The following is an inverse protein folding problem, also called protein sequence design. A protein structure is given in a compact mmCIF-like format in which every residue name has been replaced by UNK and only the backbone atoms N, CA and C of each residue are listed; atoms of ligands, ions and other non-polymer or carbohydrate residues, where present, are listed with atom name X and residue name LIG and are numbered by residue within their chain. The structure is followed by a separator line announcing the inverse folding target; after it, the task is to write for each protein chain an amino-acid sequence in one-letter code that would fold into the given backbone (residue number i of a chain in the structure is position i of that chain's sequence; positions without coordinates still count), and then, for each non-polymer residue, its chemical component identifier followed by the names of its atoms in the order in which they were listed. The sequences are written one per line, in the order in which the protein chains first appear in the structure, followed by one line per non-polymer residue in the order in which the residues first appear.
data_IF_354461833828
#
_entry.id   IF_354461833828
#
_cell.length_a   1.000
_cell.length_b   1.000
_cell.length_c   1.000
_cell.angle_alpha   90.00
_cell.angle_beta   90.00
_cell.angle_gamma   90.00
#
_symmetry.space_group_name_H-M   'P 1'
#
loop_
_entity.id
_entity.type
_entity.pdbx_description
1 polymer ?
#
# COMPACT_ATOMS: atom_id res chain seq x y z
N UNK A 1 5.00 30.88 -51.31
CA UNK A 1 5.04 29.15 -51.08
C UNK A 1 5.73 28.24 -51.87
N UNK A 2 6.34 27.35 -50.34
CA UNK A 2 7.31 26.52 -50.76
C UNK A 2 6.60 24.74 -50.68
N UNK A 3 7.01 23.92 -51.62
CA UNK A 3 6.32 22.56 -51.30
C UNK A 3 6.38 21.88 -49.96
N UNK A 4 5.59 21.81 -49.54
CA UNK A 4 5.35 21.45 -47.97
C UNK A 4 5.15 19.89 -47.93
N UNK A 5 4.14 19.28 -48.76
CA UNK A 5 4.37 17.60 -49.05
C UNK A 5 3.52 17.39 -49.79
N UNK A 6 3.43 16.01 -50.15
CA UNK A 6 2.88 15.36 -51.10
C UNK A 6 2.26 14.01 -50.58
N UNK A 7 0.52 14.04 -50.38
CA UNK A 7 0.20 13.38 -49.83
C UNK A 7 -1.00 12.79 -50.80
N UNK A 8 -1.46 11.05 -50.38
CA UNK A 8 -2.23 10.36 -51.41
C UNK A 8 -3.87 10.67 -51.30
N UNK A 9 -3.94 11.03 -49.90
CA UNK A 9 -5.38 11.34 -48.95
C UNK A 9 -5.84 12.61 -49.80
N UNK A 10 -7.12 12.91 -49.14
CA UNK A 10 -8.24 14.02 -49.24
C UNK A 10 -7.53 14.80 -47.89
N UNK A 11 -6.96 15.09 -46.64
CA UNK A 11 -6.28 15.67 -45.86
C UNK A 11 -4.73 15.69 -45.80
N UNK A 12 -4.72 16.85 -45.24
CA UNK A 12 -2.72 17.30 -44.63
C UNK A 12 -3.30 18.09 -42.99
N UNK A 13 -1.83 17.11 -42.21
CA UNK A 13 -1.92 17.94 -41.18
C UNK A 13 -0.67 18.26 -40.79
N UNK A 14 -0.19 19.59 -40.68
CA UNK A 14 0.60 20.15 -40.93
C UNK A 14 1.65 19.73 -39.08
N UNK A 15 2.83 19.61 -38.79
CA UNK A 15 3.43 19.40 -37.54
C UNK A 15 4.31 19.82 -37.39
N UNK A 16 4.87 20.53 -38.25
CA UNK A 16 6.32 20.72 -37.99
C UNK A 16 6.18 22.42 -38.58
N UNK A 17 7.35 22.75 -37.98
CA UNK A 17 7.84 24.34 -38.11
C UNK A 17 6.62 25.40 -38.10
N UNK A 18 5.72 24.48 -36.78
CA UNK A 18 4.27 25.63 -36.52
C UNK A 18 4.99 26.27 -35.20
N UNK A 19 4.35 27.99 -35.17
CA UNK A 19 4.10 28.48 -34.00
C UNK A 19 2.87 28.70 -33.63
N UNK A 20 2.58 28.60 -32.24
CA UNK A 20 1.78 29.08 -31.58
C UNK A 20 1.22 31.21 -31.80
N UNK A 21 0.04 30.97 -32.68
CA UNK A 21 -0.41 32.24 -32.61
C UNK A 21 -0.18 32.89 -33.99
N UNK A 22 0.79 32.10 -34.97
CA UNK A 22 0.93 32.49 -36.33
C UNK A 22 -0.02 31.61 -37.21
N UNK A 23 -0.34 32.75 -38.40
CA UNK A 23 -1.37 31.91 -39.14
C UNK A 23 -0.34 31.38 -40.35
N UNK A 24 -0.66 30.38 -41.13
CA UNK A 24 -0.18 29.69 -42.41
C UNK A 24 -1.11 29.72 -43.18
N UNK A 25 -0.38 29.50 -44.29
CA UNK A 25 -1.25 29.87 -45.82
C UNK A 25 -0.99 28.78 -46.51
N UNK A 26 -2.04 28.02 -47.30
CA UNK A 26 -1.79 26.82 -48.03
C UNK A 26 -2.82 27.05 -48.84
N UNK A 27 -2.14 26.37 -50.36
CA UNK A 27 -2.85 26.01 -51.56
C UNK A 27 -2.63 24.36 -51.56
N UNK A 28 -3.28 23.71 -52.01
CA UNK A 28 -3.22 22.59 -52.69
C UNK A 28 -3.57 22.31 -54.31
N UNK A 29 -2.95 21.65 -54.88
CA UNK A 29 -3.10 21.15 -56.37
C UNK A 29 -3.03 19.12 -56.62
N UNK A 30 -3.99 19.06 -57.56
CA UNK A 30 -3.85 17.48 -58.14
C UNK A 30 -2.96 17.25 -58.76
N UNK A 31 -1.95 15.78 -58.43
CA UNK A 31 -1.19 15.91 -59.33
C UNK A 31 -1.77 14.32 -59.50
N UNK A 32 -1.59 13.95 -61.45
CA UNK A 32 -1.77 12.99 -62.25
C UNK A 32 -0.83 12.09 -61.50
N UNK A 33 -0.79 10.17 -62.38
CA UNK A 33 0.53 8.99 -61.77
C UNK A 33 1.38 10.00 -62.84
N UNK A 34 1.69 10.15 -63.66
CA UNK A 34 2.79 10.53 -64.50
C UNK A 34 3.30 12.23 -63.82
N UNK A 35 2.81 12.42 -62.73
CA UNK A 35 3.49 13.54 -62.32
C UNK A 35 2.97 14.93 -62.86
N UNK A 36 2.02 15.06 -64.04
CA UNK A 36 1.42 16.49 -64.14
C UNK A 36 0.50 16.65 -63.00
N UNK A 37 0.66 18.06 -62.93
CA UNK A 37 -0.22 18.88 -61.93
C UNK A 37 -1.11 19.71 -62.73
N UNK A 38 -2.15 19.79 -61.96
CA UNK A 38 -3.59 20.54 -61.96
C UNK A 38 -3.30 21.91 -61.60
N UNK A 39 -4.64 22.50 -61.48
CA UNK A 39 -4.69 24.09 -61.33
C UNK A 39 -4.43 23.80 -59.41
N UNK A 40 -4.16 25.13 -59.37
CA UNK A 40 -4.46 25.47 -57.58
C UNK A 40 -5.45 25.56 -56.92
N UNK A 41 -5.51 25.09 -56.14
CA UNK A 41 -6.85 25.69 -54.97
C UNK A 41 -6.74 27.03 -54.50
N UNK A 42 -7.29 28.19 -54.12
CA UNK A 42 -7.77 29.23 -53.37
C UNK A 42 -6.87 28.76 -52.16
N UNK A 43 -6.58 30.05 -51.46
CA UNK A 43 -5.79 30.17 -50.49
C UNK A 43 -6.38 29.92 -48.97
N UNK A 44 -6.00 28.84 -48.56
CA UNK A 44 -6.72 28.78 -47.45
C UNK A 44 -6.20 29.11 -46.00
N UNK A 45 -6.32 30.18 -45.41
CA UNK A 45 -5.60 30.37 -44.25
C UNK A 45 -5.85 29.58 -42.59
N UNK A 46 -4.88 29.36 -42.06
CA UNK A 46 -4.88 28.42 -40.88
C UNK A 46 -4.41 29.03 -39.57
N UNK A 47 -4.82 29.35 -38.35
CA UNK A 47 -3.66 30.04 -37.75
C UNK A 47 -3.86 29.10 -36.60
N UNK A 48 -2.69 28.38 -35.71
CA UNK A 48 -2.11 27.35 -35.15
C UNK A 48 -2.61 28.12 -33.69
N UNK A 49 -3.09 27.09 -32.86
CA UNK A 49 -3.35 27.50 -31.69
C UNK A 49 -3.09 26.20 -31.36
N UNK A 50 -2.45 26.86 -29.61
CA UNK A 50 -1.78 25.56 -29.29
C UNK A 50 -2.96 25.22 -28.03
N UNK A 51 -3.07 24.23 -28.04
CA UNK A 51 -4.05 24.35 -26.68
C UNK A 51 -3.72 23.72 -25.78
N UNK A 52 -3.83 24.08 -24.24
CA UNK A 52 -3.32 23.03 -23.34
C UNK A 52 -3.85 22.02 -22.76
N UNK A 53 -2.83 21.02 -22.34
CA UNK A 53 -3.59 19.45 -22.20
C UNK A 53 -4.16 19.82 -20.85
N UNK A 54 -5.15 18.56 -20.28
CA UNK A 54 -5.48 18.87 -19.08
C UNK A 54 -4.38 18.30 -18.50
N UNK A 55 -4.31 18.70 -16.93
CA UNK A 55 -3.56 18.08 -15.85
C UNK A 55 -3.39 16.42 -15.73
N UNK A 56 -3.18 15.53 -15.62
CA UNK A 56 -3.25 14.75 -15.03
C UNK A 56 -2.99 14.48 -12.64
N UNK A 57 -3.93 14.82 -12.57
CA UNK A 57 -4.17 15.40 -10.90
C UNK A 57 -4.10 14.07 -10.68
N UNK A 58 -3.46 14.34 -9.45
CA UNK A 58 -3.77 12.98 -8.19
C UNK A 58 -4.12 13.83 -6.67
N UNK A 59 -5.16 13.16 -5.76
CA UNK A 59 -5.28 13.60 -4.61
C UNK A 59 -4.57 12.57 -3.37
N UNK A 60 -4.66 13.32 -2.31
CA UNK A 60 -4.16 12.50 -0.98
C UNK A 60 -4.32 13.76 0.10
N UNK A 61 -3.33 13.08 1.33
CA UNK A 61 -3.76 14.37 2.22
C UNK A 61 -2.56 14.39 2.33
N UNK A 62 -2.04 15.90 3.30
CA UNK A 62 -0.53 15.98 3.91
C UNK A 62 -1.11 15.60 5.54
N UNK A 63 0.57 15.68 5.99
CA UNK A 63 0.61 15.61 7.54
C UNK A 63 -0.29 16.23 8.66
N UNK A 64 -1.35 16.97 8.04
CA UNK A 64 -2.40 17.79 8.88
C UNK A 64 -3.75 16.85 8.20
N UNK A 65 -3.81 15.94 7.69
CA UNK A 65 -5.01 15.23 7.28
C UNK A 65 -5.46 16.50 5.89
N UNK A 66 -5.00 16.96 5.66
CA UNK A 66 -5.66 18.05 4.37
C UNK A 66 -5.73 17.87 3.45
N UNK A 67 -6.50 18.31 2.63
CA UNK A 67 -6.65 17.82 1.26
C UNK A 67 -5.47 18.50 -0.21
N UNK A 68 -4.55 17.37 -0.68
CA UNK A 68 -3.32 17.78 -1.01
C UNK A 68 -3.47 17.12 -2.74
N UNK A 69 -3.50 18.21 -3.78
CA UNK A 69 -3.76 17.80 -5.40
C UNK A 69 -1.64 18.04 -5.67
N UNK A 70 -1.72 17.48 -6.81
CA UNK A 70 -0.46 16.87 -7.50
C UNK A 70 -0.58 16.62 -8.60
N UNK A 71 0.17 17.37 -9.60
CA UNK A 71 0.04 17.23 -10.91
C UNK A 71 1.31 17.44 -11.79
N UNK A 72 1.92 16.41 -13.07
CA UNK A 72 2.89 17.11 -13.99
C UNK A 72 2.40 18.16 -14.34
N UNK A 73 3.73 18.99 -14.75
CA UNK A 73 3.55 20.57 -15.77
C UNK A 73 2.85 20.07 -17.12
N UNK A 74 2.01 20.73 -17.30
CA UNK A 74 1.49 21.13 -18.47
C UNK A 74 2.73 22.00 -19.93
N UNK A 75 2.96 21.27 -20.76
CA UNK A 75 3.97 22.37 -21.84
C UNK A 75 3.05 23.48 -22.27
N UNK A 76 3.49 24.65 -22.09
CA UNK A 76 3.00 25.86 -22.55
C UNK A 76 2.33 26.40 -21.09
N UNK A 77 2.19 25.88 -20.06
CA UNK A 77 1.40 26.30 -18.69
C UNK A 77 2.21 27.64 -17.98
N UNK A 78 1.56 28.45 -17.72
CA UNK A 78 2.07 29.59 -17.30
C UNK A 78 1.39 29.24 -15.31
N UNK A 79 0.39 29.57 -15.39
CA UNK A 79 -0.14 28.76 -13.80
C UNK A 79 -1.71 28.00 -14.41
N UNK A 80 -1.99 27.59 -12.84
CA UNK A 80 -3.20 26.47 -12.99
C UNK A 80 -4.21 27.14 -12.00
N UNK A 81 -5.23 27.05 -12.28
CA UNK A 81 -6.68 27.25 -11.47
C UNK A 81 -7.21 26.33 -10.57
N UNK A 82 -7.31 26.02 -9.79
CA UNK A 82 -7.83 25.18 -8.96
C UNK A 82 -9.31 25.46 -8.43
N UNK A 83 -10.31 24.43 -9.05
CA UNK A 83 -11.56 25.02 -8.80
C UNK A 83 -12.03 23.35 -7.69
N UNK A 84 -12.83 23.52 -7.07
CA UNK A 84 -13.54 22.81 -5.53
C UNK A 84 -15.18 22.94 -5.43
N UNK A 85 -15.58 22.14 -5.29
CA UNK A 85 -17.07 21.44 -5.11
C UNK A 85 -17.23 20.68 -3.77
N UNK A 86 -18.40 20.58 -3.34
CA UNK A 86 -18.51 20.09 -2.05
C UNK A 86 -19.14 18.53 -2.48
N UNK A 87 -19.70 18.33 -3.63
CA UNK A 87 -20.22 17.17 -3.94
C UNK A 87 -19.40 16.76 -5.94
N UNK A 88 -19.58 16.01 -6.36
CA UNK A 88 -19.28 15.15 -7.40
C UNK A 88 -19.81 16.48 -9.08
N UNK A 89 -20.73 16.33 -8.76
CA UNK A 89 -22.15 16.92 -9.95
C UNK A 89 -22.28 18.53 -9.06
N UNK A 90 -21.74 19.08 -8.47
CA UNK A 90 -22.00 20.25 -7.40
C UNK A 90 -21.16 21.38 -8.45
N UNK A 91 -21.94 22.84 -8.25
CA UNK A 91 -20.72 24.07 -8.69
C UNK A 91 -19.65 24.13 -8.29
N UNK A 92 -18.58 24.07 -9.13
CA UNK A 92 -17.44 24.25 -8.74
C UNK A 92 -16.77 25.45 -9.11
N UNK A 93 -16.66 26.21 -7.84
CA UNK A 93 -16.26 27.25 -7.67
C UNK A 93 -14.74 27.49 -7.66
N UNK A 94 -13.90 28.45 -8.26
CA UNK A 94 -12.47 29.29 -8.38
C UNK A 94 -11.97 29.40 -7.23
N UNK A 95 -11.26 28.02 -6.09
CA UNK A 95 -10.60 28.21 -5.07
C UNK A 95 -9.06 28.42 -4.96
N UNK A 96 -8.59 28.34 -5.93
CA UNK A 96 -7.03 29.02 -6.09
C UNK A 96 -6.56 28.83 -7.44
N UNK A 97 -5.35 30.23 -7.61
CA UNK A 97 -4.52 30.40 -8.27
C UNK A 97 -3.03 30.20 -8.23
N UNK A 98 -2.08 29.01 -8.68
CA UNK A 98 -0.72 28.81 -8.34
C UNK A 98 -0.30 28.04 -9.83
N UNK A 99 1.30 28.60 -9.42
CA UNK A 99 2.42 28.10 -10.40
C UNK A 99 2.94 27.36 -10.51
N UNK A 100 2.79 26.52 -9.25
CA UNK A 100 3.79 24.50 -9.20
C UNK A 100 2.64 24.09 -9.85
N UNK A 101 2.91 23.04 -9.31
CA UNK A 101 1.89 21.44 -9.91
C UNK A 101 1.91 20.37 -8.79
N UNK A 102 1.62 21.72 -7.41
CA UNK A 102 0.68 21.04 -6.00
C UNK A 102 -0.12 22.00 -5.73
N UNK A 103 -1.26 21.40 -5.23
CA UNK A 103 -2.24 22.66 -4.52
C UNK A 103 -2.55 22.27 -2.83
N UNK A 104 -2.50 22.64 -1.74
CA UNK A 104 -3.58 22.01 -0.80
C UNK A 104 -4.29 23.37 -0.31
N UNK A 105 -5.52 22.40 0.51
CA UNK A 105 -6.45 23.01 0.62
C UNK A 105 -6.45 23.09 2.07
N UNK A 106 -6.24 24.51 2.68
CA UNK A 106 -5.61 25.00 4.47
C UNK A 106 -7.05 25.51 5.02
N UNK A 107 -7.99 25.96 4.09
CA UNK A 107 -9.36 26.38 4.63
C UNK A 107 -10.96 26.32 4.11
N UNK A 108 -11.74 26.55 5.03
CA UNK A 108 -13.03 26.19 4.59
C UNK A 108 -13.02 24.65 4.26
N UNK A 109 -12.56 23.83 5.24
CA UNK A 109 -12.48 22.13 5.48
C UNK A 109 -12.98 22.11 6.59
N UNK A 110 -13.46 20.90 6.59
CA UNK A 110 -14.46 20.35 7.86
C UNK A 110 -13.96 18.59 8.15
N UNK A 111 -13.96 18.40 9.39
CA UNK A 111 -13.21 17.01 9.00
C UNK A 111 -14.27 16.05 8.57
N UNK A 112 -13.83 15.08 8.15
CA UNK A 112 -14.73 14.17 7.58
C UNK A 112 -15.54 14.78 6.09
N UNK A 113 -15.78 15.60 5.85
CA UNK A 113 -16.38 16.15 4.87
C UNK A 113 -14.99 15.79 3.64
N UNK A 114 -15.84 15.44 2.53
CA UNK A 114 -14.64 15.05 0.91
C UNK A 114 -15.40 16.01 -0.03
N UNK A 115 -14.57 16.47 -0.43
CA UNK A 115 -14.42 17.53 -1.36
C UNK A 115 -13.77 16.91 -2.70
N UNK A 116 -14.30 18.04 -3.92
CA UNK A 116 -14.09 17.27 -5.24
C UNK A 116 -13.33 18.68 -5.91
N UNK A 117 -12.53 18.62 -6.95
CA UNK A 117 -11.16 19.20 -7.60
C UNK A 117 -11.32 18.72 -8.62
N UNK A 118 -10.71 20.07 -9.47
CA UNK A 118 -10.79 20.04 -10.92
C UNK A 118 -9.82 20.88 -10.92
N UNK A 119 -8.53 20.58 -11.87
CA UNK A 119 -7.59 21.87 -12.12
C UNK A 119 -7.66 22.00 -13.88
N UNK A 120 -7.19 23.05 -13.92
CA UNK A 120 -6.58 23.54 -15.51
C UNK A 120 -5.56 24.42 -15.49
N UNK A 121 -5.07 24.42 -16.64
CA UNK A 121 -3.55 24.53 -17.17
C UNK A 121 -3.98 26.57 -17.55
N UNK A 122 -3.58 27.78 -17.63
CA UNK A 122 -3.34 29.01 -17.92
C UNK A 122 -2.25 29.17 -18.84
N UNK A 123 -2.27 29.71 -20.10
CA UNK A 123 -1.35 30.59 -20.66
C UNK A 123 -1.13 31.70 -19.89
N UNK A 124 0.16 32.36 -20.18
CA UNK A 124 0.65 33.67 -19.61
C UNK A 124 -0.27 34.82 -20.26
N UNK A 125 -1.31 34.44 -21.46
CA UNK A 125 -2.08 35.84 -21.76
C UNK A 125 -3.36 35.30 -21.13
N UNK A 126 -3.94 34.84 -19.92
CA UNK A 126 -4.64 34.03 -19.60
C UNK A 126 -5.32 32.87 -20.23
N UNK A 127 -5.55 32.73 -20.77
CA UNK A 127 -5.80 31.29 -22.28
C UNK A 127 -6.16 29.89 -21.58
N UNK A 128 -7.32 29.71 -20.67
CA UNK A 128 -7.23 28.23 -20.59
C UNK A 128 -7.30 27.02 -21.42
N UNK A 129 -6.53 26.00 -21.05
CA UNK A 129 -6.76 24.29 -21.44
C UNK A 129 -7.95 23.91 -20.66
N UNK A 130 -7.66 22.51 -21.40
CA UNK A 130 -8.58 21.30 -20.75
C UNK A 130 -8.93 21.24 -19.08
N UNK A 131 -9.59 21.67 -18.95
CA UNK A 131 -9.96 20.46 -17.38
C UNK A 131 -9.46 19.01 -17.09
N UNK A 132 -9.33 19.01 -16.04
CA UNK A 132 -8.39 17.64 -15.56
C UNK A 132 -9.88 16.63 -15.23
N UNK A 133 -9.27 15.55 -15.05
CA UNK A 133 -10.59 14.59 -14.56
C UNK A 133 -10.82 15.01 -12.97
N UNK A 134 -12.34 15.15 -12.22
CA UNK A 134 -12.18 15.41 -10.86
C UNK A 134 -11.40 14.39 -9.85
N UNK A 135 -10.77 15.02 -8.94
CA UNK A 135 -10.15 14.01 -8.06
C UNK A 135 -10.99 14.45 -6.47
N UNK A 136 -11.02 13.44 -5.81
CA UNK A 136 -12.09 13.67 -4.82
C UNK A 136 -10.95 13.05 -3.68
N UNK A 137 -11.18 14.40 -2.34
CA UNK A 137 -10.21 14.31 -1.11
C UNK A 137 -11.13 14.56 0.35
N UNK A 138 -11.56 13.42 0.73
CA UNK A 138 -11.89 13.71 2.13
C UNK A 138 -10.94 14.32 3.34
N UNK A 139 -10.95 15.52 3.98
CA UNK A 139 -10.15 15.71 5.28
C UNK A 139 -10.53 14.91 6.22
N UNK A 140 -9.30 14.51 6.91
CA UNK A 140 -9.45 13.78 8.37
C UNK A 140 -8.56 14.66 9.08
N UNK A 141 -8.95 15.79 9.69
CA UNK A 141 -7.96 16.20 11.07
C UNK A 141 -7.46 15.13 11.37
N UNK A 142 -6.10 14.72 11.86
CA UNK A 142 -5.81 14.11 12.67
C UNK A 142 -6.41 14.16 14.03
N UNK A 143 -6.16 13.19 15.06
CA UNK A 143 -6.76 13.19 16.60
C UNK A 143 -5.84 13.67 17.13
N UNK A 144 -6.22 14.59 18.53
CA UNK A 144 -5.11 15.00 19.27
C UNK A 144 -4.07 13.97 19.57
N UNK A 145 -3.26 14.16 19.84
CA UNK A 145 -1.86 13.25 20.17
C UNK A 145 -2.49 13.64 22.04
N UNK A 146 -2.46 12.46 22.94
CA UNK A 146 -3.00 12.11 24.28
C UNK A 146 -1.32 11.70 24.87
N UNK A 147 -0.51 10.92 24.08
CA UNK A 147 0.61 10.69 24.67
C UNK A 147 1.75 10.24 23.69
N UNK A 148 3.18 10.17 24.13
CA UNK A 148 4.32 10.18 23.11
C UNK A 148 5.57 10.00 23.88
N UNK A 149 6.41 9.53 23.35
CA UNK A 149 7.41 8.78 23.70
C UNK A 149 8.59 8.21 23.02
N UNK A 150 9.48 7.41 23.92
CA UNK A 150 10.44 6.98 22.84
C UNK A 150 10.83 5.15 23.63
N UNK A 151 10.75 4.21 22.22
CA UNK A 151 10.50 3.16 21.69
C UNK A 151 11.50 2.02 21.34
N UNK A 152 12.82 3.11 20.88
CA UNK A 152 14.02 2.86 20.42
C UNK A 152 14.90 3.65 20.28
N UNK A 153 16.01 3.43 20.13
CA UNK A 153 17.45 3.84 19.92
C UNK A 153 17.15 5.75 19.40
N UNK A 154 16.28 5.30 18.18
CA UNK A 154 15.58 6.11 17.09
C UNK A 154 14.45 5.88 16.83
N UNK A 155 13.97 5.32 17.50
CA UNK A 155 12.21 4.81 16.95
C UNK A 155 11.25 5.69 18.34
N UNK A 156 10.37 6.50 18.41
CA UNK A 156 9.61 7.17 18.56
C UNK A 156 8.19 6.77 18.64
N UNK A 157 7.00 6.81 19.43
CA UNK A 157 5.56 6.71 19.41
C UNK A 157 5.07 7.63 20.09
N UNK A 158 4.03 7.64 19.11
CA UNK A 158 2.52 8.85 19.59
C UNK A 158 1.49 8.40 19.76
N UNK A 159 0.68 8.65 20.38
CA UNK A 159 -0.91 7.89 20.87
C UNK A 159 -1.81 9.13 20.60
N UNK A 160 -2.88 8.87 19.26
CA UNK A 160 -4.18 10.12 19.43
C UNK A 160 -4.89 9.80 20.02
N UNK A 161 -6.01 11.05 20.32
CA UNK A 161 -7.68 10.16 21.17
C UNK A 161 -8.25 9.39 20.32
N UNK A 162 -8.42 8.87 19.17
CA UNK A 162 -8.79 7.96 18.17
C UNK A 162 -8.36 6.73 19.00
N UNK A 163 -7.03 6.40 19.24
CA UNK A 163 -6.68 5.27 19.18
C UNK A 163 -5.35 4.53 18.77
N UNK A 164 -5.00 5.67 17.89
CA UNK A 164 -4.07 5.18 16.40
C UNK A 164 -2.64 5.44 17.23
N UNK A 165 -1.78 4.50 17.33
CA UNK A 165 -0.59 4.23 18.41
C UNK A 165 0.60 4.16 16.63
N UNK A 166 0.62 5.33 16.57
CA UNK A 166 1.93 5.49 15.66
C UNK A 166 3.53 5.08 15.93
N UNK A 167 4.33 4.26 15.12
CA UNK A 167 5.50 4.10 15.83
C UNK A 167 7.05 4.91 14.14
N UNK A 168 7.32 5.88 14.61
CA UNK A 168 8.27 6.39 13.81
C UNK A 168 9.28 6.53 14.24
N UNK A 169 9.96 6.63 12.93
CA UNK A 169 12.06 7.06 13.50
C UNK A 169 12.59 6.04 12.40
N UNK A 170 13.58 5.23 13.06
CA UNK A 170 14.10 4.03 12.24
C UNK A 170 14.89 2.87 12.94
N UNK A 171 15.35 2.22 12.24
CA UNK A 171 15.85 1.22 12.87
C UNK A 171 15.04 -0.10 13.99
N UNK A 172 15.03 -0.53 15.34
CA UNK A 172 14.64 -0.71 16.38
C UNK A 172 13.86 -0.82 16.94
N UNK A 173 12.87 -1.19 17.33
CA UNK A 173 12.31 -1.04 18.75
C UNK A 173 12.97 -1.65 19.63
N UNK A 174 12.33 -0.87 21.06
CA UNK A 174 13.03 -1.77 22.16
C UNK A 174 12.48 -3.53 22.12
N UNK A 175 13.07 -4.25 23.16
CA UNK A 175 12.51 -5.50 24.15
C UNK A 175 11.85 -5.41 25.21
N UNK A 176 10.51 -5.62 25.39
CA UNK A 176 9.96 -5.48 26.57
C UNK A 176 9.69 -6.79 26.88
N UNK A 177 9.08 -6.62 28.13
CA UNK A 177 8.92 -7.81 29.29
C UNK A 177 7.70 -7.72 29.58
N UNK A 178 6.79 -9.28 29.71
CA UNK A 178 5.68 -9.28 30.07
C UNK A 178 5.41 -10.28 30.52
N UNK A 179 4.67 -10.42 32.29
CA UNK A 179 4.01 -9.02 32.87
C UNK A 179 5.05 -8.16 33.57
N UNK A 180 4.94 -7.35 33.55
CA UNK A 180 5.44 -6.22 34.36
C UNK A 180 6.53 -6.17 35.76
N UNK A 181 5.33 -7.25 36.47
CA UNK A 181 5.75 -8.29 37.90
C UNK A 181 7.46 -8.35 38.40
N UNK A 182 7.82 -9.31 37.28
CA UNK A 182 9.11 -9.88 36.96
C UNK A 182 10.33 -9.11 36.55
N UNK A 183 10.07 -7.40 36.79
CA UNK A 183 10.94 -6.53 36.77
C UNK A 183 11.53 -6.06 35.74
N UNK A 184 10.95 -6.68 34.40
CA UNK A 184 11.35 -6.05 33.28
C UNK A 184 10.75 -4.90 32.74
N UNK A 185 11.05 -4.47 31.56
CA UNK A 185 10.44 -2.60 31.02
C UNK A 185 9.12 -3.09 30.26
N UNK A 186 7.91 -2.48 30.46
CA UNK A 186 6.87 -2.60 30.03
C UNK A 186 6.59 -1.55 28.82
N UNK A 187 6.37 -2.14 27.56
CA UNK A 187 6.08 -0.71 26.68
C UNK A 187 5.14 0.33 27.55
N UNK A 188 5.75 1.28 26.87
CA UNK A 188 5.17 2.67 27.96
C UNK A 188 3.60 3.23 27.69
N UNK A 189 3.35 2.55 26.12
CA UNK A 189 1.76 2.83 25.83
C UNK A 189 0.57 1.80 26.70
N UNK A 190 1.64 0.59 27.17
CA UNK A 190 1.14 -0.61 28.30
C UNK A 190 1.05 -0.16 29.53
N UNK A 191 2.51 1.00 30.19
CA UNK A 191 2.10 1.16 31.49
C UNK A 191 1.22 2.12 31.80
N UNK A 192 1.13 2.89 30.59
CA UNK A 192 0.64 4.16 31.23
C UNK A 192 -1.22 3.72 31.07
N UNK A 193 -2.19 2.68 30.58
CA UNK A 193 -2.87 2.16 30.88
C UNK A 193 -3.61 2.49 29.62
N UNK A 194 -3.22 2.73 28.60
CA UNK A 194 -3.27 3.09 26.82
C UNK A 194 -3.64 1.24 26.42
N UNK A 195 -2.99 0.61 26.80
CA UNK A 195 -3.91 -0.58 26.27
C UNK A 195 -4.91 -1.03 25.48
N UNK A 196 -5.99 -0.85 26.48
CA UNK A 196 -7.54 -0.77 26.13
C UNK A 196 -7.97 -0.01 25.00
N UNK A 197 -7.14 0.97 24.94
CA UNK A 197 -6.96 2.46 23.73
C UNK A 197 -6.76 2.39 22.75
N UNK A 198 -5.99 1.31 22.33
CA UNK A 198 -5.21 1.25 21.38
C UNK A 198 -6.27 0.09 20.34
N UNK A 199 -6.55 0.80 19.10
CA UNK A 199 -6.86 0.12 18.09
C UNK A 199 -6.28 0.06 16.92
N UNK A 200 -5.97 0.93 16.42
CA UNK A 200 -5.11 0.74 14.92
C UNK A 200 -3.31 1.19 15.51
N UNK A 201 -2.16 0.77 15.36
CA UNK A 201 -1.06 0.66 15.02
C UNK A 201 -0.58 1.08 13.60
N UNK A 202 0.01 1.92 13.06
CA UNK A 202 0.96 2.37 11.98
C UNK A 202 2.48 2.39 12.65
N UNK A 203 3.30 2.05 11.98
CA UNK A 203 4.43 1.60 11.48
C UNK A 203 5.37 2.22 10.42
N UNK A 204 5.61 3.39 10.61
CA UNK A 204 6.59 4.41 9.76
C UNK A 204 7.84 3.55 8.79
N UNK A 205 7.44 3.72 7.71
CA UNK A 205 9.05 3.60 6.99
C UNK A 205 10.58 3.81 7.64
N UNK A 206 11.31 2.90 7.73
CA UNK A 206 12.55 2.99 8.14
C UNK A 206 12.26 1.98 9.77
N UNK A 207 11.52 1.56 10.38
CA UNK A 207 11.32 0.99 11.31
C UNK A 207 11.83 -0.75 10.88
N UNK A 208 12.72 -1.34 11.54
CA UNK A 208 13.30 -2.77 10.66
C UNK A 208 12.88 -3.82 11.54
N UNK A 209 12.30 -3.80 12.98
CA UNK A 209 12.31 -4.82 14.02
C UNK A 209 10.92 -4.31 15.05
N UNK A 210 9.70 -5.09 15.67
CA UNK A 210 9.10 -4.69 15.94
C UNK A 210 9.41 -5.70 17.32
N UNK A 211 9.60 -4.91 18.47
CA UNK A 211 10.07 -5.14 19.89
C UNK A 211 9.56 -6.63 20.76
N UNK A 212 10.14 -7.44 21.13
CA UNK A 212 9.50 -8.12 21.78
C UNK A 212 8.10 -7.70 22.71
N UNK A 213 7.10 -8.45 22.94
CA UNK A 213 5.89 -8.07 23.25
C UNK A 213 5.63 -6.54 23.38
N UNK A 214 5.90 -5.97 22.16
CA UNK A 214 5.32 -4.40 22.25
C UNK A 214 4.15 -4.40 22.16
N UNK A 215 3.07 -5.80 21.45
CA UNK A 215 2.00 -4.98 21.60
C UNK A 215 0.98 -6.56 22.25
N UNK A 216 1.70 -7.02 23.11
CA UNK A 216 1.00 -8.53 23.58
C UNK A 216 -0.10 -7.31 24.67
N UNK A 217 -0.99 -8.39 24.50
CA UNK A 217 -2.42 -8.23 24.82
C UNK A 217 -2.66 -6.91 24.43
N UNK A 218 -2.53 -6.47 23.49
CA UNK A 218 -3.63 -5.40 22.96
C UNK A 218 -4.79 -6.08 22.09
N UNK A 219 -5.64 -6.46 23.30
CA UNK A 219 -7.10 -7.20 23.00
C UNK A 219 -7.87 -6.72 21.96
N UNK A 220 -7.90 -5.14 21.85
CA UNK A 220 -8.91 -4.25 21.04
C UNK A 220 -8.04 -3.44 19.58
N UNK A 221 -6.90 -4.03 19.37
CA UNK A 221 -6.01 -3.89 18.56
C UNK A 221 -6.54 -4.33 17.10
N UNK A 222 -7.03 -3.29 15.81
CA UNK A 222 -7.58 -4.72 14.69
C UNK A 222 -7.32 -3.75 13.26
N UNK A 223 -6.60 -2.94 13.28
CA UNK A 223 -5.72 -2.51 12.00
C UNK A 223 -4.53 -2.02 12.78
N UNK A 224 -3.66 -2.60 11.60
CA UNK A 224 -2.13 -2.82 11.59
C UNK A 224 -1.91 -2.78 10.15
N UNK A 225 -1.05 -1.41 9.88
CA UNK A 225 -0.05 -1.09 8.83
C UNK A 225 1.77 -1.57 9.36
N UNK A 226 1.98 -2.22 8.22
CA UNK A 226 3.69 -2.50 8.81
C UNK A 226 4.09 -1.79 7.24
N UNK A 227 5.42 -1.54 7.43
CA UNK A 227 6.44 -0.52 6.45
C UNK A 227 7.08 -2.03 5.66
N UNK A 228 7.84 -1.34 4.57
CA UNK A 228 8.56 -2.48 3.88
C UNK A 228 9.78 -2.21 4.11
N UNK A 229 10.12 -1.57 4.98
CA UNK A 229 11.39 -1.49 5.68
C UNK A 229 11.70 -2.90 6.94
N UNK A 230 10.37 -3.38 7.62
CA UNK A 230 10.40 -4.72 8.34
C UNK A 230 10.78 -5.44 8.09
N UNK A 231 11.52 -6.41 8.50
CA UNK A 231 12.43 -7.59 8.49
C UNK A 231 12.11 -8.70 9.71
N UNK A 232 11.51 -7.96 11.20
CA UNK A 232 11.86 -9.48 12.07
C UNK A 232 10.73 -8.79 12.74
N UNK A 233 9.05 -9.44 13.36
CA UNK A 233 8.34 -9.26 14.09
C UNK A 233 9.16 -9.89 15.61
N UNK A 234 9.46 -9.30 16.48
CA UNK A 234 10.20 -9.93 17.51
C UNK A 234 8.77 -10.89 18.64
N UNK A 235 9.65 -11.90 19.37
CA UNK A 235 8.67 -12.54 20.27
C UNK A 235 7.35 -11.83 20.99
N UNK A 236 6.34 -12.61 21.05
CA UNK A 236 5.11 -12.13 21.70
C UNK A 236 4.81 -10.57 21.14
N UNK A 237 5.19 -10.34 19.95
CA UNK A 237 4.85 -8.79 19.79
C UNK A 237 3.09 -8.48 19.31
N UNK A 238 2.60 -9.58 18.82
CA UNK A 238 1.29 -9.56 18.95
C UNK A 238 0.12 -10.71 19.42
N UNK A 239 0.74 -11.20 20.73
CA UNK A 239 0.43 -12.35 21.35
C UNK A 239 -1.25 -11.93 21.96
N UNK A 240 -2.25 -12.18 21.96
CA UNK A 240 -3.22 -12.34 22.95
C UNK A 240 -4.26 -10.94 21.93
N UNK A 241 -3.59 -10.85 20.63
CA UNK A 241 -4.28 -9.69 19.73
C UNK A 241 -5.85 -10.70 19.57
N UNK A 242 -6.28 -10.04 20.16
CA UNK A 242 -7.99 -11.21 19.58
C UNK A 242 -8.92 -10.02 18.80
N UNK A 243 -8.54 -9.19 18.77
CA UNK A 243 -9.45 -8.37 17.68
C UNK A 243 -8.68 -8.22 16.05
N UNK A 244 -7.28 -8.69 16.15
CA UNK A 244 -6.58 -8.67 15.43
C UNK A 244 -6.93 -10.06 13.68
N UNK A 245 -7.94 -9.34 13.31
CA UNK A 245 -8.68 -10.41 11.91
C UNK A 245 -7.83 -10.58 10.90
N UNK A 246 -7.15 -9.21 10.59
CA UNK A 246 -6.16 -9.77 9.36
C UNK A 246 -4.83 -8.56 9.50
N UNK A 247 -3.68 -9.34 9.04
CA UNK A 247 -2.78 -8.31 8.71
C UNK A 247 -1.97 -8.40 7.81
N UNK A 248 -1.51 -7.08 6.49
CA UNK A 248 -0.45 -7.49 5.81
C UNK A 248 0.76 -7.31 6.20
N UNK A 249 1.34 -8.52 5.73
CA UNK A 249 3.00 -8.72 6.20
C UNK A 249 3.48 -8.29 4.77
N UNK A 250 4.70 -7.25 5.60
CA UNK A 250 5.26 -6.82 4.16
C UNK A 250 6.16 -8.05 3.35
N UNK A 251 6.75 -7.66 2.08
CA UNK A 251 7.65 -8.27 1.25
C UNK A 251 9.36 -7.75 2.07
N UNK A 252 9.69 -8.32 1.89
CA UNK A 252 10.88 -7.55 3.06
C UNK A 252 11.16 -8.44 4.21
N UNK A 253 9.88 -9.10 5.12
CA UNK A 253 10.20 -9.25 6.05
C UNK A 253 10.67 -10.94 6.25
N UNK A 254 11.39 -11.50 6.76
CA UNK A 254 12.78 -12.33 6.69
C UNK A 254 11.55 -13.41 7.99
N UNK A 255 11.48 -13.16 9.29
CA UNK A 255 11.35 -13.80 10.67
C UNK A 255 10.29 -13.41 11.42
N UNK A 256 9.26 -14.56 11.61
CA UNK A 256 8.49 -13.81 12.24
C UNK A 256 8.76 -15.30 13.66
N UNK A 257 9.22 -14.22 15.18
CA UNK A 257 9.79 -14.99 16.21
C UNK A 257 8.85 -15.72 17.11
N UNK A 258 8.81 -16.44 18.51
CA UNK A 258 8.61 -17.01 19.00
C UNK A 258 7.25 -16.38 19.61
N UNK A 259 6.19 -17.30 19.93
CA UNK A 259 4.66 -16.51 20.10
C UNK A 259 4.67 -15.54 19.30
N UNK A 260 5.38 -15.03 18.24
CA UNK A 260 4.33 -13.55 17.70
C UNK A 260 3.38 -12.92 17.61
N UNK A 261 1.64 -14.10 17.58
CA UNK A 261 0.84 -13.69 17.26
C UNK A 261 -0.08 -15.36 17.94
N UNK A 262 0.69 -15.54 18.86
CA UNK A 262 -0.28 -17.03 19.56
C UNK A 262 -1.21 -15.73 19.95
N UNK A 263 -2.26 -16.94 19.86
CA UNK A 263 -4.06 -16.10 20.31
C UNK A 263 -4.97 -14.96 19.61
N UNK A 264 -4.06 -14.76 18.64
CA UNK A 264 -4.50 -13.74 17.65
C UNK A 264 -5.29 -13.82 17.04
N UNK A 265 -6.66 -13.01 17.33
CA UNK A 265 -7.69 -13.51 16.52
C UNK A 265 -7.73 -13.55 14.64
N UNK A 266 -6.72 -13.97 14.02
CA UNK A 266 -6.45 -13.61 12.96
C UNK A 266 -7.50 -15.17 12.04
N UNK A 267 -7.99 -14.75 10.94
CA UNK A 267 -8.87 -15.08 10.11
C UNK A 267 -8.46 -15.75 9.02
N UNK A 268 -7.67 -14.92 8.38
CA UNK A 268 -6.78 -15.24 7.45
C UNK A 268 -6.00 -14.60 7.40
N UNK A 269 -4.66 -15.42 6.82
CA UNK A 269 -2.99 -14.54 6.87
C UNK A 269 -2.35 -14.56 5.40
N UNK A 270 -1.43 -13.89 4.98
CA UNK A 270 -0.65 -14.03 3.29
C UNK A 270 0.77 -13.47 4.17
N UNK A 271 1.38 -14.10 3.90
CA UNK A 271 2.90 -14.61 3.72
C UNK A 271 3.51 -13.71 2.86
N UNK A 272 4.60 -12.91 2.76
CA UNK A 272 5.59 -12.40 2.27
C UNK A 272 6.66 -13.70 1.35
N UNK A 273 6.96 -13.29 0.24
CA UNK A 273 7.73 -14.54 -0.87
C UNK A 273 9.39 -14.24 0.42
N UNK A 274 9.55 -13.70 1.30
CA UNK A 274 10.94 -13.31 1.88
C UNK A 274 10.67 -13.88 3.01
N UNK A 275 9.70 -14.53 3.56
CA UNK A 275 9.83 -15.13 5.04
C UNK A 275 10.47 -16.66 4.82
N UNK A 276 11.46 -16.54 5.72
CA UNK A 276 12.27 -17.41 5.57
C UNK A 276 12.23 -18.69 6.87
N UNK A 277 12.04 -17.96 7.99
CA UNK A 277 11.93 -18.25 9.08
C UNK A 277 10.03 -18.40 10.29
N UNK A 278 9.48 -19.00 10.55
CA UNK A 278 8.65 -19.05 11.67
C UNK A 278 9.00 -19.91 13.05
N UNK A 279 9.28 -19.15 13.79
CA UNK A 279 9.80 -19.52 15.20
C UNK A 279 8.73 -20.51 15.68
N UNK A 280 9.09 -20.86 17.07
CA UNK A 280 8.12 -21.71 18.35
C UNK A 280 7.22 -20.92 18.44
N UNK A 281 6.06 -21.45 18.21
CA UNK A 281 4.26 -21.16 18.31
C UNK A 281 3.78 -19.86 17.97
N UNK A 282 4.77 -19.15 16.85
CA UNK A 282 4.37 -18.06 15.85
C UNK A 282 3.05 -17.85 15.94
N UNK A 283 2.15 -19.04 15.54
CA UNK A 283 0.98 -18.42 15.27
C UNK A 283 -0.02 -20.00 16.18
N UNK A 284 0.45 -19.98 17.31
CA UNK A 284 -0.46 -21.24 18.07
C UNK A 284 -1.36 -20.36 18.81
N UNK A 285 -2.51 -21.32 18.66
CA UNK A 285 -4.28 -20.50 19.60
C UNK A 285 -4.71 -19.80 18.57
N UNK A 286 -4.24 -19.62 16.99
CA UNK A 286 -5.29 -19.10 16.29
C UNK A 286 -6.38 -19.76 15.79
N UNK A 287 -7.31 -19.77 16.54
CA UNK A 287 -8.28 -20.81 16.22
C UNK A 287 -9.41 -19.92 15.19
N UNK A 288 -9.10 -19.05 15.16
CA UNK A 288 -10.04 -18.63 13.86
C UNK A 288 -9.51 -18.14 12.34
N UNK A 289 -8.28 -18.97 12.57
CA UNK A 289 -7.75 -19.10 11.13
C UNK A 289 -8.14 -20.43 10.01
N UNK A 290 -8.85 -19.96 8.88
CA UNK A 290 -9.32 -21.22 8.10
C UNK A 290 -8.83 -21.48 7.36
N UNK A 291 -7.43 -20.92 7.14
CA UNK A 291 -6.63 -21.71 5.34
C UNK A 291 -5.43 -21.06 5.53
N UNK A 292 -4.14 -22.49 5.26
CA UNK A 292 -3.04 -21.92 5.25
C UNK A 292 -2.13 -22.12 4.36
N UNK A 293 -1.73 -21.32 3.89
CA UNK A 293 -0.44 -21.40 2.39
C UNK A 293 0.62 -21.05 3.24
N UNK A 294 1.42 -21.09 3.02
CA UNK A 294 3.36 -21.08 3.32
C UNK A 294 3.77 -21.14 2.16
N UNK A 295 5.03 -19.46 2.52
CA UNK A 295 5.04 -18.98 1.52
C UNK A 295 7.06 -19.95 0.50
N UNK A 296 6.60 -19.85 -0.69
CA UNK A 296 7.72 -20.32 -1.35
C UNK A 296 9.53 -20.04 -1.01
N UNK A 297 9.89 -19.21 0.09
CA UNK A 297 10.84 -19.07 0.77
C UNK A 297 11.15 -19.79 2.03
N UNK A 298 10.15 -20.15 2.50
CA UNK A 298 10.03 -20.65 3.63
C UNK A 298 10.55 -21.95 3.92
N UNK A 299 11.92 -21.90 5.19
CA UNK A 299 12.69 -23.31 5.25
C UNK A 299 12.54 -23.94 6.91
N UNK A 300 12.05 -23.21 7.48
CA UNK A 300 12.06 -23.84 8.93
C UNK A 300 10.26 -23.31 9.07
N UNK A 301 9.52 -24.32 9.95
CA UNK A 301 8.43 -24.35 10.92
C UNK A 301 9.24 -24.76 12.35
N UNK A 302 8.34 -23.64 13.03
CA UNK A 302 9.26 -24.02 14.79
C UNK A 302 8.68 -25.32 15.35
N UNK A 303 8.53 -25.30 16.96
CA UNK A 303 7.70 -26.08 17.37
C UNK A 303 6.54 -25.65 17.87
N UNK A 304 5.64 -26.37 17.74
CA UNK A 304 3.87 -25.71 17.98
C UNK A 304 3.67 -24.26 16.81
N UNK A 305 4.46 -24.33 16.05
CA UNK A 305 4.08 -23.04 15.00
C UNK A 305 2.84 -22.67 14.28
N UNK A 306 1.77 -23.96 14.42
CA UNK A 306 0.60 -23.51 14.23
C UNK A 306 -0.56 -24.60 15.16
N UNK A 307 0.24 -24.72 16.23
CA UNK A 307 -0.59 -25.81 17.14
C UNK A 307 -1.68 -25.29 17.79
N UNK A 308 -3.03 -26.10 17.43
CA UNK A 308 -4.53 -25.70 18.10
C UNK A 308 -4.72 -24.49 16.96
N UNK A 309 -4.92 -25.11 15.71
CA UNK A 309 -5.87 -24.13 14.85
C UNK A 309 -6.93 -24.80 14.16
N UNK A 310 -7.85 -25.27 14.87
CA UNK A 310 -8.87 -26.12 14.84
C UNK A 310 -9.56 -26.21 13.10
N UNK A 311 -9.63 -24.95 12.61
CA UNK A 311 -10.63 -24.51 11.78
C UNK A 311 -9.78 -24.56 10.37
N UNK A 312 -8.57 -25.10 10.41
CA UNK A 312 -7.90 -25.34 9.02
C UNK A 312 -7.85 -26.63 8.65
N UNK A 313 -8.41 -27.10 7.47
CA UNK A 313 -8.81 -28.72 6.41
C UNK A 313 -7.78 -28.86 5.55
N UNK A 314 -6.88 -28.22 5.23
CA UNK A 314 -6.09 -28.62 4.75
C UNK A 314 -4.89 -27.28 4.59
N UNK A 315 -3.51 -27.82 4.43
CA UNK A 315 -2.30 -26.94 4.58
C UNK A 315 -1.43 -26.84 3.50
N UNK A 316 -0.95 -25.97 2.10
CA UNK A 316 0.31 -26.31 1.68
C UNK A 316 1.27 -25.53 2.36
N UNK A 317 2.65 -26.83 2.08
CA UNK A 317 3.97 -26.71 2.18
C UNK A 317 4.47 -26.32 1.25
N UNK A 318 5.80 -25.60 1.52
CA UNK A 318 6.58 -25.11 -0.12
C UNK A 318 7.29 -26.30 0.15
N UNK A 319 8.43 -26.59 -1.17
CA UNK A 319 9.38 -27.62 -1.53
C UNK A 319 10.56 -27.06 -0.34
N UNK A 320 10.65 -25.52 -0.38
CA UNK A 320 11.76 -25.05 0.19
C UNK A 320 11.62 -25.50 2.20
N UNK A 321 10.81 -26.02 2.19
CA UNK A 321 10.43 -26.50 3.79
C UNK A 321 11.63 -27.16 4.23
N UNK A 322 12.64 -27.56 5.04
CA UNK A 322 13.60 -28.81 5.57
C UNK A 322 13.17 -28.63 6.67
N UNK A 323 12.64 -28.23 7.85
CA UNK A 323 12.52 -28.33 8.85
C UNK A 323 11.28 -28.07 9.22
N UNK A 324 10.50 -29.41 10.25
CA UNK A 324 9.10 -28.99 10.72
C UNK A 324 9.53 -29.64 12.19
N UNK A 325 9.21 -28.90 13.29
CA UNK A 325 9.37 -28.92 14.42
C UNK A 325 8.07 -29.77 15.21
N UNK A 326 8.31 -29.80 16.67
CA UNK A 326 6.94 -30.68 17.54
C UNK A 326 6.24 -30.01 17.57
N UNK A 327 5.09 -31.05 17.53
CA UNK A 327 3.46 -30.38 17.38
C UNK A 327 3.06 -29.01 16.65
N UNK A 328 3.80 -28.75 15.75
CA UNK A 328 3.51 -27.74 14.70
C UNK A 328 2.17 -27.40 14.09
N UNK A 329 1.32 -28.70 13.85
CA UNK A 329 0.36 -28.69 13.48
C UNK A 329 -0.34 -30.00 14.13
N UNK A 330 -0.72 -29.52 15.33
CA UNK A 330 -1.53 -30.83 16.73
C UNK A 330 -2.85 -29.96 16.80
N UNK A 331 -3.76 -30.63 17.29
CA UNK A 331 -4.83 -30.03 17.64
C UNK A 331 -5.75 -29.52 16.87
N UNK A 332 -6.02 -30.14 15.45
CA UNK A 332 -6.94 -29.64 14.59
C UNK A 332 -7.91 -30.57 14.27
N UNK A 333 -8.68 -30.31 14.10
CA UNK A 333 -10.25 -30.94 14.43
C UNK A 333 -10.56 -31.74 13.10
N UNK A 334 -10.02 -31.01 12.04
CA UNK A 334 -10.35 -31.25 10.77
C UNK A 334 -9.26 -31.36 9.60
N UNK A 335 -8.17 -31.73 9.99
CA UNK A 335 -7.16 -31.49 9.20
C UNK A 335 -6.68 -32.81 8.08
N UNK A 336 -7.59 -32.65 7.26
CA UNK A 336 -7.08 -34.03 6.36
C UNK A 336 -6.28 -34.08 5.31
N UNK A 337 -5.61 -32.85 4.57
CA UNK A 337 -4.68 -33.39 3.37
C UNK A 337 -3.46 -32.17 4.10
N UNK A 338 -2.67 -32.70 3.99
CA UNK A 338 -0.95 -31.82 3.89
C UNK A 338 -0.70 -32.11 2.26
N UNK A 339 -0.91 -30.53 1.69
CA UNK A 339 -0.42 -30.69 0.25
C UNK A 339 1.46 -30.34 0.39
N UNK A 340 2.13 -30.75 -0.31
CA UNK A 340 3.67 -30.21 -0.16
C UNK A 340 4.23 -30.11 -1.76
N UNK A 341 4.66 -29.16 -1.87
CA UNK A 341 5.20 -28.36 -3.64
C UNK A 341 6.36 -29.53 -4.04
N UNK A 342 6.81 -30.21 -3.54
CA UNK A 342 8.18 -31.02 -3.62
C UNK A 342 7.48 -32.11 -4.10
N UNK A 343 8.47 -32.86 -4.64
CA UNK A 343 8.52 -34.79 -5.10
C UNK A 343 7.77 -34.98 -3.29
N UNK A 344 7.68 -36.35 -3.35
CA UNK A 344 7.45 -37.39 -2.17
C UNK A 344 8.98 -37.79 -1.70
N UNK A 345 9.99 -37.71 -2.88
CA UNK A 345 11.26 -37.94 -2.55
C UNK A 345 11.89 -37.07 -1.46
N UNK A 346 11.45 -36.02 -2.27
CA UNK A 346 11.94 -34.38 -1.09
C UNK A 346 11.13 -34.45 0.31
N UNK A 347 9.78 -34.63 -0.02
CA UNK A 347 9.61 -34.90 1.43
C UNK A 347 10.40 -35.76 2.35
N UNK A 348 11.08 -37.21 2.01
CA UNK A 348 11.56 -37.98 2.69
C UNK A 348 12.90 -37.33 3.21
N UNK A 349 13.17 -36.40 2.63
CA UNK A 349 14.69 -35.58 3.12
C UNK A 349 14.40 -34.46 4.27
N UNK A 350 12.72 -33.84 3.74
CA UNK A 350 12.45 -33.19 5.35
C UNK A 350 12.94 -33.49 6.66
N UNK A 351 13.36 -33.13 7.74
CA UNK A 351 13.15 -33.24 8.98
C UNK A 351 12.00 -32.82 9.52
N UNK A 352 11.24 -34.18 9.97
CA UNK A 352 9.84 -33.97 10.28
C UNK A 352 9.96 -34.32 11.89
N UNK A 353 9.32 -33.32 12.95
CA UNK A 353 9.32 -33.94 14.49
C UNK A 353 8.51 -35.20 14.37
N UNK A 354 8.50 -36.18 15.20
CA UNK A 354 7.97 -37.56 15.22
C UNK A 354 5.80 -37.56 15.23
N UNK A 355 5.80 -36.35 16.10
CA UNK A 355 4.25 -35.61 16.49
C UNK A 355 3.92 -33.73 15.74
N UNK A 356 4.73 -34.13 14.69
CA UNK A 356 4.34 -32.75 14.20
C UNK A 356 3.00 -32.51 13.53
N UNK A 357 2.00 -33.72 13.29
CA UNK A 357 1.00 -33.79 12.30
C UNK A 357 0.00 -35.07 12.87
N UNK A 358 -1.05 -34.61 13.16
CA UNK A 358 -2.33 -35.92 13.63
C UNK A 358 -2.08 -36.73 12.45
N UNK A 359 -2.69 -38.30 13.52
CA UNK A 359 -2.91 -38.87 12.76
C UNK A 359 -3.94 -39.24 11.71
N UNK A 360 -3.40 -39.86 10.37
CA UNK A 360 -4.31 -40.26 9.36
C UNK A 360 -4.23 -39.13 8.14
N UNK A 361 -3.11 -38.08 8.54
CA UNK A 361 -3.70 -37.14 7.73
C UNK A 361 -2.97 -37.59 6.09
N UNK A 362 -3.54 -36.96 4.73
CA UNK A 362 -3.13 -37.52 3.55
C UNK A 362 -1.72 -36.83 3.17
N UNK A 363 -1.23 -37.10 2.07
CA UNK A 363 -0.03 -36.41 1.79
C UNK A 363 -0.55 -36.39 0.16
N UNK A 364 -0.38 -35.25 -0.20
CA UNK A 364 -0.32 -35.00 -1.96
C UNK A 364 0.77 -33.87 -2.37
N UNK A 365 1.69 -34.64 -3.31
CA UNK A 365 3.16 -33.90 -3.40
C UNK A 365 3.11 -33.26 -4.81
N UNK A 366 4.01 -32.56 -5.62
CA UNK A 366 3.66 -31.71 -6.43
C UNK A 366 2.60 -31.09 -6.36
N UNK A 367 2.45 -30.39 -5.21
CA UNK A 367 1.09 -29.63 -5.40
C UNK A 367 1.62 -28.48 -5.82
N UNK A 368 0.49 -27.12 -6.55
CA UNK A 368 0.69 -26.27 -6.91
C UNK A 368 -0.43 -25.28 -5.80
#
# INVERSE_FOLDING_TARGET
YIKYSTVTGTSYTNTSYIENGNTYYYKVRALKSDGTAGAWSSVVSVTYKQTLSAPAVTGGNDAQGRPTLKWNAVSGAAKYEVYRARSLNGDYIKYSTVTGTSYTNTSYIENGNTYYYKVRALKSDGTAGAWSSVVSVTYRKPAATVASGKCGDRAEWTLDAAGTLTISGSGRMYDYEWPADRGGTTPPWLANKYRDSIRALHVEQGITYIGRCAFDSCGNLSDVTLPTSLRIIGQCAFNDCTALRSIQLPEGLTTIMEDAFNAAGLVSITFPSTLGELRDGAFMNCEKLQSLRLPEGLTTIGNWAFYCNPNISSIYIPASVTTIGEEAFIYYNNLATVRYGGSQSQWSAVSVAANAFPDGVRYVYNAN
#
